data_IF_389679599751
#
_entry.id   IF_389679599751
#
_cell.length_a   1.000
_cell.length_b   1.000
_cell.length_c   1.000
_cell.angle_alpha   90.00
_cell.angle_beta   90.00
_cell.angle_gamma   90.00
#
_symmetry.space_group_name_H-M   'P 1'
#
loop_
_entity.id
_entity.type
_entity.pdbx_description
1 polymer ?
#
# COMPACT_ATOMS: atom_id res chain seq x y z
N UNK A 1 8.21 -9.36 15.72
CA UNK A 1 7.40 -9.12 14.47
C UNK A 1 6.06 -9.91 14.31
N UNK A 2 4.83 -9.61 14.62
CA UNK A 2 3.62 -10.40 15.01
C UNK A 2 3.85 -11.48 13.89
N UNK A 3 3.16 -12.93 13.81
CA UNK A 3 3.18 -14.25 13.16
C UNK A 3 2.19 -13.84 11.63
N UNK A 4 1.65 -12.95 12.22
CA UNK A 4 0.50 -12.50 10.79
C UNK A 4 1.38 -11.88 9.54
N UNK A 5 2.56 -11.18 10.36
CA UNK A 5 2.87 -10.63 9.04
C UNK A 5 4.60 -11.17 8.48
N UNK A 6 4.58 -12.28 8.83
CA UNK A 6 5.82 -13.26 8.36
C UNK A 6 5.29 -13.84 6.41
N UNK A 7 4.90 -13.41 6.35
CA UNK A 7 4.32 -13.98 4.56
C UNK A 7 4.66 -12.66 3.95
N UNK A 8 4.92 -11.45 4.38
CA UNK A 8 4.94 -9.87 3.55
C UNK A 8 6.67 -10.14 4.18
N UNK A 9 7.28 -10.52 4.80
CA UNK A 9 8.21 -10.61 5.17
C UNK A 9 9.24 -11.73 3.97
N UNK A 10 8.49 -12.83 3.84
CA UNK A 10 8.62 -14.34 3.19
C UNK A 10 8.34 -14.01 1.60
N UNK A 11 7.48 -13.09 1.52
CA UNK A 11 7.14 -12.77 0.02
C UNK A 11 8.40 -11.22 -0.60
N UNK A 12 8.79 -10.27 0.42
CA UNK A 12 9.67 -9.67 -0.20
C UNK A 12 10.77 -10.21 -0.47
N UNK A 13 11.71 -11.20 0.73
CA UNK A 13 12.79 -11.90 0.35
C UNK A 13 12.24 -13.03 -1.15
N UNK A 14 11.01 -13.41 -0.82
CA UNK A 14 11.28 -13.88 -2.90
C UNK A 14 11.63 -13.21 -4.03
N UNK A 15 11.01 -11.35 -3.83
CA UNK A 15 10.75 -11.05 -5.04
C UNK A 15 12.30 -9.90 -4.92
N UNK A 16 13.02 -9.93 -4.09
CA UNK A 16 14.15 -9.62 -4.06
C UNK A 16 14.89 -10.35 -5.11
N UNK A 17 14.94 -11.91 -4.62
CA UNK A 17 15.84 -13.28 -5.29
C UNK A 17 15.25 -12.65 -6.76
N UNK A 18 13.86 -12.79 -7.08
CA UNK A 18 13.67 -12.55 -8.55
C UNK A 18 13.73 -11.41 -9.15
N UNK A 19 14.16 -10.51 -8.78
CA UNK A 19 14.50 -8.83 -8.93
C UNK A 19 16.00 -9.10 -9.23
N UNK A 20 17.06 -10.23 -8.82
CA UNK A 20 18.18 -10.42 -8.94
C UNK A 20 18.41 -11.23 -10.45
N UNK A 21 17.99 -12.75 -10.00
CA UNK A 21 18.04 -13.41 -11.34
C UNK A 21 16.97 -13.36 -12.01
N UNK A 22 16.04 -13.24 -11.96
CA UNK A 22 15.24 -12.75 -13.48
C UNK A 22 15.28 -14.33 -13.96
N UNK A 23 14.09 -15.24 -13.38
CA UNK A 23 14.26 -16.17 -13.70
C UNK A 23 12.85 -16.55 -14.45
N UNK A 24 13.33 -17.11 -16.07
CA UNK A 24 12.48 -17.68 -16.93
C UNK A 24 10.92 -18.01 -16.69
N UNK A 25 10.08 -17.59 -17.21
CA UNK A 25 8.46 -18.40 -17.18
C UNK A 25 8.31 -17.58 -15.99
N UNK A 26 8.60 -17.23 -14.82
CA UNK A 26 7.69 -16.73 -13.79
C UNK A 26 7.03 -15.22 -14.19
N UNK A 27 6.04 -15.28 -13.80
CA UNK A 27 5.12 -13.49 -14.01
C UNK A 27 5.69 -12.77 -12.95
N UNK A 28 6.67 -12.50 -12.28
CA UNK A 28 6.94 -11.59 -11.49
C UNK A 28 8.16 -11.42 -12.35
N UNK A 29 8.56 -12.22 -12.97
CA UNK A 29 9.79 -11.90 -13.77
C UNK A 29 9.23 -11.30 -14.91
N UNK A 30 8.06 -11.86 -15.61
CA UNK A 30 7.08 -10.77 -16.74
C UNK A 30 6.93 -9.29 -16.05
N UNK A 31 6.58 -8.85 -15.42
CA UNK A 31 6.05 -7.88 -14.75
C UNK A 31 7.34 -6.69 -14.65
N UNK A 32 8.54 -7.61 -14.44
CA UNK A 32 9.48 -6.62 -13.52
C UNK A 32 10.43 -6.59 -14.77
N UNK A 33 10.64 -7.18 -16.14
CA UNK A 33 11.13 -6.91 -17.48
C UNK A 33 10.11 -5.81 -18.19
N UNK A 34 8.80 -5.22 -17.86
CA UNK A 34 8.34 -4.54 -18.22
C UNK A 34 7.91 -3.27 -17.38
N UNK A 35 8.94 -3.21 -16.56
CA UNK A 35 9.31 -2.21 -15.70
C UNK A 35 8.08 -1.30 -15.09
N UNK A 36 8.13 -0.16 -14.58
CA UNK A 36 7.17 0.81 -14.06
C UNK A 36 5.76 0.95 -14.78
N UNK A 37 5.64 0.41 -16.22
CA UNK A 37 4.72 0.63 -16.83
C UNK A 37 4.06 -0.30 -16.24
N UNK A 38 4.53 -1.81 -16.97
CA UNK A 38 3.88 -3.10 -16.59
C UNK A 38 3.40 -2.94 -14.82
N UNK A 39 4.16 -2.94 -14.16
CA UNK A 39 3.82 -3.14 -12.62
C UNK A 39 2.54 -2.02 -12.41
N UNK A 40 2.98 -0.99 -12.67
CA UNK A 40 2.04 0.16 -12.44
C UNK A 40 0.62 0.24 -12.94
N UNK A 41 0.22 -0.91 -14.42
CA UNK A 41 -0.63 -1.53 -14.68
C UNK A 41 -1.51 -2.44 -13.85
N UNK A 42 -1.46 -3.69 -13.48
CA UNK A 42 -1.57 -4.16 -12.12
C UNK A 42 -2.06 -3.60 -10.84
N UNK A 43 -0.79 -2.50 -10.74
CA UNK A 43 -1.22 -1.78 -9.40
C UNK A 43 -2.86 -0.97 -9.34
N UNK A 44 -3.12 -0.27 -11.08
CA UNK A 44 -4.20 0.39 -11.10
C UNK A 44 -5.43 -0.68 -10.57
N UNK A 45 -5.32 -1.43 -11.52
CA UNK A 45 -6.43 -3.03 -11.36
C UNK A 45 -6.89 -3.29 -10.58
N UNK A 46 -5.53 -3.37 -9.81
CA UNK A 46 -6.06 -4.20 -8.28
C UNK A 46 -6.69 -3.16 -7.37
N UNK A 47 -6.10 -2.01 -7.49
CA UNK A 47 -6.84 -0.68 -6.53
C UNK A 47 -8.22 -0.83 -7.07
N UNK A 48 -8.73 -0.59 -8.35
CA UNK A 48 -10.14 -0.71 -8.57
C UNK A 48 -10.57 -1.83 -8.55
N UNK A 49 -10.25 -2.82 -8.56
CA UNK A 49 -11.28 -3.95 -7.86
C UNK A 49 -11.63 -4.20 -6.73
N UNK A 50 -10.17 -3.92 -5.91
CA UNK A 50 -10.47 -3.93 -4.18
C UNK A 50 -11.71 -2.64 -4.29
N UNK A 51 -11.71 -1.34 -4.67
CA UNK A 51 -12.71 -0.76 -4.09
C UNK A 51 -13.90 -1.16 -4.93
N UNK A 52 -14.08 -1.76 -5.90
CA UNK A 52 -15.71 -2.48 -6.27
C UNK A 52 -15.72 -3.50 -5.55
N UNK A 53 -15.24 -4.16 -5.10
CA UNK A 53 -14.94 -5.56 -3.38
C UNK A 53 -15.18 -4.95 -2.77
N UNK A 54 -15.42 -3.39 -2.18
CA UNK A 54 -15.70 -2.91 -0.85
C UNK A 54 -16.99 -2.61 -1.05
N UNK A 55 -18.07 -2.81 -2.33
CA UNK A 55 -19.41 -2.47 -2.57
C UNK A 55 -20.24 -3.72 -1.92
N UNK A 56 -19.49 -4.64 -2.08
CA UNK A 56 -20.00 -5.66 -2.31
C UNK A 56 -20.71 -6.49 -1.11
N UNK A 57 -21.84 -7.01 -0.94
CA UNK A 57 -22.67 -7.00 0.39
C UNK A 57 -22.47 -8.24 0.98
N UNK A 58 -22.59 -8.76 2.09
CA UNK A 58 -22.12 -10.11 2.72
C UNK A 58 -20.85 -10.62 3.19
N UNK A 59 -20.74 -11.75 3.20
CA UNK A 59 -19.35 -12.13 3.51
C UNK A 59 -18.82 -12.45 2.23
N UNK A 60 -19.51 -12.90 1.11
CA UNK A 60 -18.97 -12.89 -0.21
C UNK A 60 -18.11 -11.74 -0.50
N UNK A 61 -18.63 -10.64 -0.47
CA UNK A 61 -17.89 -9.33 -0.46
C UNK A 61 -16.60 -9.27 0.43
N UNK A 62 -16.78 -9.39 1.52
CA UNK A 62 -15.60 -9.41 2.85
C UNK A 62 -14.73 -10.31 2.00
N UNK A 63 -14.81 -11.66 1.58
CA UNK A 63 -13.68 -12.46 0.94
C UNK A 63 -13.34 -11.25 -0.18
N UNK A 64 -13.75 -11.68 -1.25
CA UNK A 64 -13.54 -10.64 -2.18
C UNK A 64 -12.65 -9.34 -1.92
N UNK A 65 -13.06 -8.69 -1.07
CA UNK A 65 -11.83 -7.29 -0.54
C UNK A 65 -10.90 -7.69 0.01
N UNK A 66 -10.68 -8.92 0.92
CA UNK A 66 -9.42 -9.86 1.29
C UNK A 66 -8.42 -9.85 -0.10
N UNK A 67 -8.85 -10.81 -0.76
CA UNK A 67 -8.44 -11.20 -2.33
C UNK A 67 -7.52 -10.03 -3.06
N UNK A 68 -8.37 -9.11 -3.28
CA UNK A 68 -7.99 -7.79 -4.05
C UNK A 68 -6.93 -7.26 -3.01
N UNK A 69 -7.09 -6.92 -1.53
CA UNK A 69 -6.06 -6.42 -0.84
C UNK A 69 -4.72 -7.25 -1.09
N UNK A 70 -4.95 -8.15 -0.72
CA UNK A 70 -3.99 -9.16 -1.15
C UNK A 70 -3.05 -8.92 -2.26
N UNK A 71 -3.83 -9.00 -3.19
CA UNK A 71 -3.11 -8.82 -4.73
C UNK A 71 -2.59 -7.47 -4.72
N UNK A 72 -3.33 -6.52 -4.28
CA UNK A 72 -2.70 -4.89 -4.53
C UNK A 72 -1.14 -4.87 -3.53
N UNK A 73 -1.00 -5.25 -2.53
CA UNK A 73 0.05 -5.56 -1.83
C UNK A 73 1.36 -6.21 -2.46
N UNK A 74 0.83 -7.08 -2.57
CA UNK A 74 1.49 -8.11 -4.07
C UNK A 74 2.04 -7.39 -5.07
N UNK A 75 1.21 -6.84 -6.09
CA UNK A 75 2.00 -5.59 -6.71
C UNK A 75 2.59 -4.55 -6.33
N UNK A 76 1.72 -3.96 -5.38
CA UNK A 76 3.07 -2.87 -4.45
C UNK A 76 4.48 -3.34 -4.26
N UNK A 77 4.47 -4.63 -3.25
CA UNK A 77 5.47 -5.17 -3.16
C UNK A 77 6.31 -5.40 -4.31
N UNK A 78 5.94 -5.86 -5.63
CA UNK A 78 6.76 -6.14 -6.91
C UNK A 78 7.68 -4.42 -7.20
N UNK A 79 6.66 -3.84 -7.34
CA UNK A 79 6.76 -2.83 -7.48
C UNK A 79 8.35 -1.88 -6.91
N UNK A 80 8.34 -2.38 -5.34
CA UNK A 80 9.06 -1.90 -4.22
C UNK A 80 10.97 -2.86 -4.76
N UNK A 81 10.41 -4.00 -4.85
CA UNK A 81 11.56 -5.02 -5.35
C UNK A 81 12.09 -4.61 -6.23
N UNK A 82 11.69 -4.11 -7.57
CA UNK A 82 12.03 -3.73 -8.76
C UNK A 82 12.90 -2.61 -8.48
N UNK A 83 12.28 -1.79 -7.71
CA UNK A 83 13.22 -0.52 -7.00
C UNK A 83 14.12 -0.64 -6.34
N UNK A 84 14.20 -1.86 -5.41
CA UNK A 84 15.45 -1.70 -4.67
C UNK A 84 15.03 -1.06 -3.46
N UNK A 85 13.96 -1.20 -3.05
CA UNK A 85 13.08 -0.83 -1.95
C UNK A 85 12.94 -1.75 -0.95
N UNK A 86 13.19 -2.01 0.36
CA UNK A 86 13.28 -2.53 1.79
C UNK A 86 12.14 -2.42 2.15
N UNK A 87 11.40 -3.39 2.77
CA UNK A 87 9.98 -3.64 3.26
C UNK A 87 10.41 -2.41 5.07
N UNK A 88 11.93 -3.05 5.32
CA UNK A 88 11.41 -1.86 6.84
C UNK A 88 11.79 -0.42 6.19
N UNK A 89 12.19 0.00 5.07
CA UNK A 89 12.14 1.42 4.23
C UNK A 89 10.94 1.69 4.38
N UNK A 90 9.81 0.88 4.29
CA UNK A 90 8.45 1.89 4.04
C UNK A 90 7.84 1.53 5.47
N UNK A 91 8.04 0.67 6.02
CA UNK A 91 7.33 0.34 7.31
C UNK A 91 7.72 1.99 8.39
N UNK A 92 9.10 2.24 7.99
CA UNK A 92 9.44 3.65 9.08
C UNK A 92 9.07 4.60 8.63
N UNK A 93 8.58 4.92 7.21
CA UNK A 93 7.66 5.94 6.82
C UNK A 93 6.19 5.85 7.04
N UNK A 94 5.47 4.49 7.61
CA UNK A 94 4.52 4.34 8.09
C UNK A 94 4.48 4.83 9.42
N UNK A 95 5.24 4.76 10.08
CA UNK A 95 5.70 4.90 11.38
C UNK A 95 5.73 6.59 11.76
N UNK A 96 6.35 7.09 10.47
CA UNK A 96 6.40 8.02 10.54
C UNK A 96 5.31 8.76 10.95
N UNK A 97 4.19 8.52 9.80
CA UNK A 97 3.11 8.81 9.64
C UNK A 97 2.19 8.60 11.05
N UNK A 98 2.14 7.54 11.73
CA UNK A 98 1.28 7.49 13.04
C UNK A 98 2.08 8.41 14.05
N UNK A 99 2.85 8.91 13.97
CA UNK A 99 3.59 10.02 15.18
C UNK A 99 3.37 11.22 14.77
N UNK A 100 2.85 11.71 13.56
CA UNK A 100 1.97 12.96 13.02
C UNK A 100 1.00 13.09 13.14
N UNK A 101 -0.20 11.85 13.15
CA UNK A 101 -1.84 12.22 12.59
C UNK A 101 -2.10 11.89 14.08
N UNK A 102 -2.33 13.20 14.69
CA UNK A 102 -3.14 13.17 15.96
C UNK A 102 -2.96 14.76 17.04
N UNK A 103 -1.47 15.15 16.66
CA UNK A 103 -1.02 15.38 17.74
C UNK A 103 -0.86 17.20 17.41
N UNK A 104 -0.04 16.75 15.65
CA UNK A 104 0.65 17.98 15.50
C UNK A 104 -0.84 19.06 14.56
N UNK A 105 -1.50 18.55 13.93
CA UNK A 105 -2.70 19.09 13.14
C UNK A 105 -4.08 19.66 13.93
N UNK A 106 -4.05 19.24 15.30
CA UNK A 106 -4.72 20.37 16.43
C UNK A 106 -3.81 20.99 16.64
N UNK A 107 -2.20 21.41 17.14
CA UNK A 107 -1.58 22.55 17.68
C UNK A 107 -1.62 23.00 16.56
N UNK A 108 -1.42 23.08 14.96
CA UNK A 108 -1.59 23.64 14.08
C UNK A 108 -2.80 24.80 13.81
N UNK A 109 -4.33 24.14 14.46
CA UNK A 109 -5.27 25.25 14.04
C UNK A 109 -4.97 26.53 14.63
N UNK A 110 -5.27 27.52 13.85
CA UNK A 110 -5.38 29.21 14.50
C UNK A 110 -6.81 28.88 15.17
N UNK A 111 -7.12 29.49 16.21
CA UNK A 111 -8.65 29.75 17.11
C UNK A 111 -9.39 30.86 15.73
N UNK A 112 -10.18 30.32 15.94
CA UNK A 112 -11.29 31.52 14.70
C UNK A 112 -11.87 32.57 15.68
N UNK A 113 -11.04 33.67 15.30
CA UNK A 113 -11.42 34.84 15.99
C UNK A 113 -13.11 34.79 15.62
N UNK A 114 -13.56 34.53 16.85
CA UNK A 114 -15.04 34.87 16.72
C UNK A 114 -14.97 36.53 16.62
N UNK A 115 -15.47 37.15 15.39
CA UNK A 115 -15.96 38.63 15.69
C UNK A 115 -17.51 38.80 15.87
N UNK A 116 -17.24 38.85 17.15
CA UNK A 116 -18.68 39.38 17.72
C UNK A 116 -18.76 40.53 17.11
N UNK A 117 -19.81 40.50 15.81
CA UNK A 117 -20.72 41.58 15.51
C UNK A 117 -21.98 42.36 16.68
N UNK A 118 -21.71 42.84 17.89
CA UNK A 118 -22.85 43.71 18.07
C UNK A 118 -22.74 44.47 17.89
N UNK A 119 -23.77 45.53 16.82
CA UNK A 119 -24.49 46.42 17.32
C UNK A 119 -25.45 46.70 16.73
N UNK A 120 -26.62 47.27 17.10
CA UNK A 120 -27.85 48.34 16.70
C UNK A 120 -28.80 47.75 15.99
#
# INVERSE_FOLDING_TARGET
>A
MPESLLPLDRLMATLRTRAAERPEGSYTTKLMNGGAEAIGRKIREEAEELIEAADEPDEAGRQHAIYEAGDLIYHAMVLMAWRGIELDEVAAELARREGTSGLVEKASRPAKKDSGTADS
#
